data_IF_976000024574
#
_entry.id   IF_976000024574
#
_cell.length_a   1.000
_cell.length_b   1.000
_cell.length_c   1.000
_cell.angle_alpha   90.00
_cell.angle_beta   90.00
_cell.angle_gamma   90.00
#
_symmetry.space_group_name_H-M   'P 1'
#
loop_
_entity.id
_entity.type
_entity.pdbx_description
1 polymer ?
#
# COMPACT_ATOMS: atom_id res chain seq x y z
N UNK A 1 6.48 2.09 -17.94
CA UNK A 1 5.61 1.58 -16.82
C UNK A 1 6.85 0.85 -16.11
N UNK A 2 7.09 1.30 -15.56
CA UNK A 2 7.82 0.67 -13.99
C UNK A 2 7.33 -0.13 -13.36
N UNK A 3 7.64 -1.63 -12.78
CA UNK A 3 6.53 -2.02 -11.41
C UNK A 3 7.38 -2.77 -10.83
N UNK A 4 7.16 -2.38 -9.33
CA UNK A 4 7.82 -3.21 -8.10
C UNK A 4 7.03 -4.37 -7.66
N UNK A 5 7.48 -5.20 -7.31
CA UNK A 5 6.37 -6.31 -6.94
C UNK A 5 6.90 -7.14 -5.46
N UNK A 6 5.87 -7.58 -4.67
CA UNK A 6 6.40 -8.55 -3.21
C UNK A 6 5.14 -8.90 -3.03
N UNK A 7 5.45 -10.50 -2.23
CA UNK A 7 4.53 -11.29 -2.43
C UNK A 7 5.29 -11.96 -0.77
N UNK A 8 4.36 -11.97 0.19
CA UNK A 8 4.10 -13.05 1.87
C UNK A 8 3.03 -13.78 2.18
N UNK A 9 4.03 -14.57 2.86
CA UNK A 9 2.72 -15.70 3.63
C UNK A 9 2.05 -15.12 4.96
N UNK A 10 0.85 -14.69 5.19
CA UNK A 10 0.33 -14.06 6.40
C UNK A 10 0.33 -15.48 7.16
N UNK A 11 0.89 -15.60 8.39
CA UNK A 11 0.25 -16.95 9.28
C UNK A 11 -1.52 -16.68 9.82
N UNK A 12 -2.43 -15.63 9.23
CA UNK A 12 -3.33 -16.02 9.13
C UNK A 12 -4.57 -16.05 8.36
N UNK A 13 -5.79 -16.63 8.74
CA UNK A 13 -7.13 -16.78 7.53
C UNK A 13 -7.26 -15.73 6.84
N UNK A 14 -7.75 -15.39 5.72
CA UNK A 14 -8.21 -14.71 4.79
C UNK A 14 -8.68 -13.39 5.01
N UNK A 15 -10.10 -14.14 6.09
CA UNK A 15 -10.94 -12.86 6.19
C UNK A 15 -10.74 -12.08 7.66
N UNK A 16 -9.39 -12.10 8.34
CA UNK A 16 -8.98 -11.74 9.25
C UNK A 16 -7.80 -10.43 8.47
N UNK A 17 -6.94 -11.00 7.82
CA UNK A 17 -5.83 -10.25 6.85
C UNK A 17 -6.70 -9.38 6.34
N UNK A 18 -8.70 -9.52 5.64
CA UNK A 18 -8.95 -8.66 4.63
C UNK A 18 -10.22 -7.90 5.23
N UNK A 19 -10.38 -8.34 6.67
CA UNK A 19 -11.07 -7.21 7.64
C UNK A 19 -9.70 -6.28 8.07
N UNK A 20 -8.94 -6.35 7.97
CA UNK A 20 -8.03 -4.96 8.26
C UNK A 20 -7.84 -3.81 7.35
N UNK A 21 -7.60 -4.57 5.67
CA UNK A 21 -6.56 -4.11 4.65
C UNK A 21 -8.35 -3.50 4.05
N UNK A 22 -9.56 -4.47 4.06
CA UNK A 22 -10.81 -4.11 3.10
C UNK A 22 -11.17 -2.21 3.17
N UNK A 23 -10.88 -1.87 4.30
CA UNK A 23 -10.87 -0.14 4.35
C UNK A 23 -9.58 0.54 4.42
N UNK A 24 -10.16 1.13 3.25
CA UNK A 24 -8.88 2.05 2.53
C UNK A 24 -7.96 3.09 3.47
N UNK A 25 -8.91 3.45 4.73
CA UNK A 25 -7.99 4.42 5.51
C UNK A 25 -7.53 3.50 6.42
N UNK A 26 -7.47 2.34 6.62
CA UNK A 26 -6.61 1.84 8.17
C UNK A 26 -5.41 2.03 8.02
N UNK A 27 -4.50 2.78 7.43
CA UNK A 27 -2.72 2.39 7.60
C UNK A 27 -2.26 2.45 8.87
N UNK A 28 -3.03 3.74 9.79
CA UNK A 28 -2.74 3.69 10.90
C UNK A 28 -2.43 2.84 11.55
N UNK A 29 -3.45 1.27 11.50
CA UNK A 29 -3.47 0.42 12.02
C UNK A 29 -2.40 -0.83 11.77
N UNK A 30 -1.93 -0.98 10.58
CA UNK A 30 -0.85 -1.88 9.73
C UNK A 30 0.13 -1.23 9.29
N UNK A 31 0.39 -0.27 8.70
CA UNK A 31 1.51 0.84 8.15
C UNK A 31 2.36 1.32 9.26
N UNK A 32 3.13 1.26 9.33
CA UNK A 32 4.33 1.24 10.56
C UNK A 32 4.76 2.53 9.85
N UNK A 33 4.50 3.96 11.00
CA UNK A 33 5.04 5.21 10.28
C UNK A 33 4.16 6.30 9.72
N UNK A 34 2.61 5.31 9.77
CA UNK A 34 1.65 5.88 9.38
C UNK A 34 1.06 6.59 10.90
N UNK A 35 0.87 7.75 10.92
CA UNK A 35 0.50 8.21 12.57
C UNK A 35 -0.94 8.91 12.61
N UNK A 36 -1.37 9.08 11.27
CA UNK A 36 -3.15 9.38 11.21
C UNK A 36 -3.64 9.05 9.68
N UNK A 37 -5.07 9.24 9.23
CA UNK A 37 -5.07 8.48 8.14
C UNK A 37 -6.71 9.12 8.14
N UNK A 38 -7.52 10.43 7.17
CA UNK A 38 -8.57 10.67 7.04
C UNK A 38 -9.25 10.20 5.95
N UNK A 39 -10.75 9.73 5.75
CA UNK A 39 -10.92 10.22 4.24
C UNK A 39 -11.64 11.24 3.65
N UNK A 40 -11.75 12.16 2.94
CA UNK A 40 -11.86 13.34 2.43
C UNK A 40 -13.95 13.15 2.23
N UNK A 41 -14.40 14.27 1.88
CA UNK A 41 -15.49 13.82 1.44
C UNK A 41 -16.97 13.14 2.49
N UNK A 42 -16.62 12.78 3.86
CA UNK A 42 -17.33 12.15 4.22
C UNK A 42 -17.60 10.54 3.84
N UNK A 43 -16.83 10.44 2.97
CA UNK A 43 -17.15 8.70 1.88
C UNK A 43 -16.49 7.64 2.85
N UNK A 44 -17.45 6.59 2.36
CA UNK A 44 -16.51 5.20 3.05
C UNK A 44 -15.04 4.58 3.08
N UNK A 45 -14.33 4.44 3.81
CA UNK A 45 -13.26 3.62 3.01
C UNK A 45 -13.00 2.55 1.97
N UNK A 46 -14.01 2.05 1.61
CA UNK A 46 -14.61 0.87 0.94
C UNK A 46 -15.19 1.21 -0.08
N UNK A 47 -15.45 2.61 -0.65
CA UNK A 47 -16.30 3.55 -1.65
C UNK A 47 -15.49 3.97 -2.63
N UNK A 48 -15.22 3.23 -3.99
CA UNK A 48 -14.07 3.20 -5.13
C UNK A 48 -14.77 4.76 -5.44
N UNK A 49 -13.17 5.90 -5.61
CA UNK A 49 -13.47 7.17 -5.75
C UNK A 49 -12.59 7.93 -4.22
N UNK A 50 -13.15 7.51 -3.03
CA UNK A 50 -12.26 8.27 -2.22
C UNK A 50 -11.50 8.11 -1.57
N UNK A 51 -10.75 9.58 -0.96
CA UNK A 51 -9.46 10.36 -1.26
C UNK A 51 -9.13 9.69 0.51
N UNK A 52 -7.82 9.39 0.72
CA UNK A 52 -7.62 8.87 1.86
C UNK A 52 -6.07 10.26 1.91
N UNK A 53 -6.06 10.84 3.20
CA UNK A 53 -4.99 11.44 3.55
C UNK A 53 -4.05 11.20 4.71
N UNK A 54 -2.66 10.82 4.48
CA UNK A 54 -2.06 10.08 5.68
C UNK A 54 -1.22 10.40 6.23
N UNK A 55 -0.48 10.66 7.17
CA UNK A 55 0.75 11.26 7.64
C UNK A 55 1.75 10.18 7.70
N UNK A 56 2.54 10.20 6.82
CA UNK A 56 3.46 8.79 6.88
C UNK A 56 5.02 9.91 7.44
N UNK A 57 5.19 8.56 8.15
CA UNK A 57 7.03 9.55 8.56
C UNK A 57 7.13 11.34 8.20
N UNK A 58 5.53 11.93 9.17
CA UNK A 58 5.74 13.10 8.90
C UNK A 58 5.22 13.71 8.15
N UNK A 59 5.33 13.01 6.84
CA UNK A 59 4.79 13.67 5.28
C UNK A 59 3.16 13.30 5.01
N UNK A 60 2.56 14.68 4.36
CA UNK A 60 0.98 13.93 4.50
C UNK A 60 1.31 13.62 2.80
N UNK A 61 0.58 12.57 2.64
CA UNK A 61 0.29 11.85 1.42
C UNK A 61 -1.41 11.87 0.89
N UNK A 62 -1.72 11.82 -0.28
CA UNK A 62 -2.99 11.76 -0.85
C UNK A 62 -3.17 10.50 -1.55
N UNK A 63 -4.23 9.85 -1.73
CA UNK A 63 -4.15 8.46 -2.34
C UNK A 63 -5.83 8.57 -2.86
N UNK A 64 -6.28 8.18 -3.72
CA UNK A 64 -7.69 7.92 -4.23
C UNK A 64 -7.84 6.38 -4.03
N UNK A 65 -8.75 5.52 -3.45
CA UNK A 65 -8.82 4.36 -4.01
C UNK A 65 -9.67 4.30 -5.51
N UNK A 66 -9.21 3.94 -6.37
CA UNK A 66 -9.42 3.01 -7.94
C UNK A 66 -9.81 2.08 -7.99
N UNK A 67 -9.80 0.78 -7.44
CA UNK A 67 -10.59 -0.29 -7.42
C UNK A 67 -10.93 -0.90 -6.25
N UNK A 68 -11.51 -1.62 -5.54
CA UNK A 68 -12.26 -2.57 -4.33
C UNK A 68 -13.04 -3.40 -4.83
N UNK A 69 -12.65 -4.84 -4.33
CA UNK A 69 -13.40 -6.14 -4.46
C UNK A 69 -13.57 -6.97 -3.31
N UNK A 70 -14.29 -7.11 -2.76
CA UNK A 70 -15.14 -7.93 -1.48
C UNK A 70 -14.57 -9.23 -1.76
N UNK A 71 -15.29 -9.49 -2.98
CA UNK A 71 -15.05 -10.75 -4.00
C UNK A 71 -13.67 -11.52 -4.38
N UNK A 72 -12.79 -10.62 -4.70
CA UNK A 72 -11.94 -10.85 -4.93
C UNK A 72 -10.39 -10.89 -4.21
N UNK A 73 -10.56 -10.22 -2.82
CA UNK A 73 -10.17 -9.51 -2.31
C UNK A 73 -8.83 -8.23 -2.46
N UNK A 74 -9.36 -7.48 -3.10
CA UNK A 74 -8.33 -6.54 -4.09
C UNK A 74 -8.35 -5.20 -3.34
N UNK A 75 -7.59 -4.24 -3.37
CA UNK A 75 -7.27 -2.55 -3.83
C UNK A 75 -6.64 -2.57 -4.27
N UNK A 76 -6.88 -1.39 -5.08
CA UNK A 76 -5.86 -0.61 -5.58
C UNK A 76 -6.28 0.85 -5.34
N UNK A 77 -5.02 1.54 -5.01
CA UNK A 77 -4.97 3.18 -5.37
C UNK A 77 -3.85 3.57 -6.04
N UNK A 78 -4.34 5.01 -6.03
CA UNK A 78 -3.52 5.67 -7.21
C UNK A 78 -3.27 6.95 -6.08
N UNK A 79 -1.49 7.75 -6.61
CA UNK A 79 -1.37 8.73 -5.68
C UNK A 79 -1.89 9.90 -6.37
N UNK A 80 -2.33 11.01 -5.54
CA UNK A 80 -2.63 12.36 -6.26
C UNK A 80 -1.67 13.45 -6.26
N UNK A 81 -0.51 12.98 -5.66
CA UNK A 81 0.45 13.58 -5.53
C UNK A 81 2.01 13.25 -5.94
N UNK A 82 2.93 13.44 -6.39
CA UNK A 82 4.38 13.13 -6.24
C UNK A 82 4.66 12.70 -4.68
N UNK A 83 5.21 11.53 -4.80
CA UNK A 83 5.60 11.05 -3.30
C UNK A 83 6.79 12.09 -2.73
N UNK A 84 6.86 12.52 -1.60
CA UNK A 84 7.39 13.48 -0.65
C UNK A 84 9.09 12.41 -0.24
N UNK A 85 9.42 11.56 -0.91
CA UNK A 85 10.16 10.50 -0.66
C UNK A 85 10.70 9.79 -2.25
N UNK A 86 12.42 9.99 -2.04
CA UNK A 86 13.04 10.29 -0.73
C UNK A 86 13.50 11.47 -0.97
N UNK A 87 13.70 11.81 0.51
CA UNK A 87 13.64 13.49 0.52
C UNK A 87 15.27 13.68 0.42
N UNK A 88 15.00 14.02 -0.68
CA UNK A 88 16.28 14.99 -1.29
C UNK A 88 17.73 14.47 -0.85
N UNK A 89 18.80 13.62 -0.98
CA UNK A 89 19.90 13.31 -0.98
C UNK A 89 20.81 14.29 -1.67
N UNK A 90 20.78 15.23 -2.21
CA UNK A 90 21.10 15.85 -2.89
C UNK A 90 21.12 15.06 -4.43
N UNK A 91 20.33 14.26 -4.52
CA UNK A 91 19.97 13.52 -6.07
C UNK A 91 18.55 14.76 -6.79
N UNK A 92 18.93 15.26 -7.81
CA UNK A 92 18.13 16.07 -8.54
C UNK A 92 17.11 15.14 -9.25
N UNK A 93 16.77 13.78 -8.83
CA UNK A 93 15.80 12.96 -9.32
C UNK A 93 14.25 13.42 -8.78
N UNK A 94 13.51 13.61 -9.68
CA UNK A 94 12.41 13.91 -9.63
C UNK A 94 11.69 12.61 -9.14
N UNK A 95 10.58 13.13 -8.22
CA UNK A 95 10.00 11.88 -7.94
C UNK A 95 8.98 11.35 -8.92
N UNK A 96 8.26 9.76 -9.03
CA UNK A 96 7.38 9.30 -10.46
C UNK A 96 6.30 10.21 -9.95
N UNK A 97 5.77 10.80 -11.67
CA UNK A 97 4.89 12.00 -11.62
C UNK A 97 3.48 11.35 -11.01
N UNK A 98 3.42 9.74 -10.97
CA UNK A 98 2.21 9.09 -10.65
C UNK A 98 2.56 7.71 -10.56
N UNK A 99 1.98 7.08 -9.45
CA UNK A 99 1.60 5.95 -9.49
C UNK A 99 0.53 5.10 -8.51
N UNK A 100 0.45 3.92 -8.70
CA UNK A 100 -0.71 3.03 -8.77
C UNK A 100 -0.20 1.40 -7.71
N UNK A 101 -0.92 1.82 -6.31
CA UNK A 101 -0.85 0.08 -5.58
C UNK A 101 -1.92 -1.10 -5.74
N UNK A 102 -1.61 -1.95 -6.23
CA UNK A 102 -2.89 -3.23 -6.11
C UNK A 102 -1.99 -4.19 -4.20
N UNK A 103 -2.78 -4.07 -3.76
CA UNK A 103 -2.65 -5.16 -3.01
C UNK A 103 -4.04 -6.28 -4.15
N UNK A 104 -3.21 -7.38 -3.64
CA UNK A 104 -4.40 -8.91 -3.99
C UNK A 104 -4.11 -9.89 -2.66
N UNK A 105 -5.36 -10.58 -1.83
CA UNK A 105 -4.94 -11.34 -1.25
C UNK A 105 -6.20 -12.55 -1.90
N UNK A 106 -5.23 -13.63 -1.73
CA UNK A 106 -5.70 -14.98 -1.92
C UNK A 106 -5.25 -16.08 -0.63
N UNK A 107 -6.37 -16.86 -0.37
CA UNK A 107 -6.53 -18.17 0.73
C UNK A 107 -5.29 -18.85 0.54
N UNK A 108 -4.63 -19.76 0.97
CA UNK A 108 -4.07 -20.95 0.97
C UNK A 108 -4.59 -21.78 2.25
N UNK A 109 -5.11 -22.55 2.01
CA UNK A 109 -5.96 -23.58 2.21
C UNK A 109 -5.63 -24.74 3.27
N UNK A 110 -4.01 -25.25 2.92
CA UNK A 110 -2.82 -25.53 3.76
C UNK A 110 -2.64 -24.23 5.26
N UNK A 111 -2.91 -24.66 6.46
CA UNK A 111 -2.96 -24.01 7.44
C UNK A 111 -3.31 -22.82 7.58
N UNK A 112 -4.74 -23.01 6.81
CA UNK A 112 -5.45 -21.61 6.84
C UNK A 112 -5.06 -20.18 7.04
N UNK A 113 -4.01 -20.04 6.04
CA UNK A 113 -3.30 -18.77 5.55
C UNK A 113 -3.68 -17.69 4.25
N UNK A 114 -2.89 -16.50 4.54
CA UNK A 114 -3.35 -15.96 3.01
C UNK A 114 -2.10 -15.57 2.41
N UNK A 115 -2.14 -15.41 1.71
CA UNK A 115 -0.87 -15.00 0.62
C UNK A 115 -1.59 -13.47 0.28
N UNK A 116 -0.19 -12.61 0.61
CA UNK A 116 -0.44 -11.16 0.10
C UNK A 116 0.24 -11.18 -1.06
N UNK A 117 -0.15 -10.16 -2.16
CA UNK A 117 0.73 -10.06 -3.06
C UNK A 117 0.59 -8.36 -3.19
N UNK A 118 1.67 -7.41 -3.40
CA UNK A 118 1.57 -5.89 -2.90
C UNK A 118 2.85 -5.91 -4.15
N UNK A 119 1.59 -5.06 -5.23
CA UNK A 119 2.15 -4.60 -6.65
C UNK A 119 2.30 -2.83 -6.24
N UNK A 120 2.90 -2.12 -6.95
CA UNK A 120 3.28 -0.86 -7.19
C UNK A 120 3.74 -0.23 -8.85
N UNK A 121 2.76 0.07 -9.63
CA UNK A 121 2.95 0.32 -10.63
C UNK A 121 3.63 2.14 -11.05
N UNK A 122 4.61 2.28 -11.54
CA UNK A 122 5.40 3.70 -11.22
C UNK A 122 5.25 4.48 -12.59
N UNK A 123 5.16 5.82 -13.07
CA UNK A 123 5.77 6.67 -13.79
C UNK A 123 6.38 7.22 -13.65
N UNK A 124 7.64 7.18 -14.36
CA UNK A 124 9.30 7.25 -14.30
C UNK A 124 9.83 7.54 -15.69
N UNK A 125 10.86 8.17 -15.49
CA UNK A 125 11.77 8.59 -16.43
C UNK A 125 12.51 7.10 -16.71
N UNK A 126 12.94 7.24 -18.24
CA UNK A 126 13.24 5.58 -18.17
C UNK A 126 14.91 5.31 -17.65
N UNK A 127 15.31 6.63 -17.27
CA UNK A 127 16.64 6.29 -16.72
C UNK A 127 16.97 6.42 -15.11
N UNK A 128 15.34 6.18 -14.57
CA UNK A 128 15.34 5.87 -13.29
C UNK A 128 14.37 5.26 -12.84
N UNK A 129 14.03 4.35 -13.73
CA UNK A 129 13.25 3.62 -13.49
C UNK A 129 14.03 2.22 -12.71
N UNK A 130 14.54 1.48 -13.17
CA UNK A 130 15.44 1.06 -12.17
C UNK A 130 15.62 1.23 -10.53
N UNK A 131 15.99 2.81 -10.44
CA UNK A 131 16.26 3.12 -9.00
C UNK A 131 14.91 2.92 -8.85
N UNK A 132 14.16 3.57 -9.16
CA UNK A 132 12.65 3.85 -8.11
C UNK A 132 11.77 2.51 -8.19
N UNK A 133 12.16 1.24 -8.73
CA UNK A 133 11.85 -0.23 -9.22
C UNK A 133 12.51 -0.71 -7.82
N UNK A 134 13.98 -0.73 -7.69
CA UNK A 134 14.25 -0.97 -6.37
C UNK A 134 13.80 -0.46 -5.29
N UNK A 135 13.76 0.89 -4.98
CA UNK A 135 13.50 1.70 -3.69
C UNK A 135 12.15 1.39 -3.32
N UNK A 136 11.08 0.71 -4.35
CA UNK A 136 9.92 0.77 -4.07
C UNK A 136 9.85 -1.31 -3.31
N UNK A 137 10.84 -2.03 -4.27
CA UNK A 137 11.19 -3.11 -3.79
C UNK A 137 11.62 -3.49 -2.93
N UNK A 138 12.12 -2.06 -2.32
CA UNK A 138 12.94 -2.52 -0.68
C UNK A 138 11.99 -2.03 0.30
N UNK A 139 10.35 -0.92 0.01
CA UNK A 139 9.48 -0.61 0.76
C UNK A 139 8.63 -1.46 1.21
N UNK A 140 7.77 -2.02 0.32
CA UNK A 140 7.09 -3.37 0.19
C UNK A 140 7.00 -4.23 1.08
N UNK A 141 8.05 -4.80 1.41
CA UNK A 141 8.11 -5.93 2.45
C UNK A 141 7.93 -5.48 3.82
N UNK A 142 8.75 -3.90 4.26
CA UNK A 142 8.49 -3.23 5.21
C UNK A 142 7.23 -3.19 5.64
N UNK A 143 6.53 -2.55 4.71
CA UNK A 143 4.78 -2.57 4.89
C UNK A 143 4.07 -4.27 4.85
N UNK A 144 4.36 -4.85 4.15
CA UNK A 144 4.46 -5.97 4.48
C UNK A 144 4.48 -6.81 5.79
N UNK A 145 5.52 -6.74 6.41
CA UNK A 145 5.88 -7.26 7.87
C UNK A 145 5.47 -6.22 9.22
N UNK A 146 5.02 -5.06 8.64
CA UNK A 146 4.50 -4.44 9.79
C UNK A 146 3.07 -4.76 9.86
N UNK A 147 1.96 -5.10 8.70
CA UNK A 147 1.05 -5.51 8.27
C UNK A 147 0.75 -7.19 9.23
N UNK A 148 2.06 -7.77 8.83
CA UNK A 148 2.27 -9.38 9.91
C UNK A 148 2.07 -9.46 11.22
N UNK A 149 3.10 -8.13 11.72
CA UNK A 149 3.21 -8.35 13.01
C UNK A 149 1.87 -7.45 13.37
N UNK A 150 1.54 -6.94 13.36
CA UNK A 150 0.11 -5.73 13.15
C UNK A 150 -0.73 -7.28 13.62
N UNK A 151 -0.94 -8.33 12.81
CA UNK A 151 -1.92 -9.39 12.86
C UNK A 151 -1.39 -10.32 14.28
N UNK A 152 -0.17 -10.34 14.16
CA UNK A 152 0.63 -11.22 15.08
C UNK A 152 0.07 -10.84 16.81
N UNK A 153 -0.09 -9.21 16.62
CA UNK A 153 -0.75 -9.25 18.36
C UNK A 153 -1.82 -9.20 18.60
N UNK A 154 -2.83 -9.14 17.94
CA UNK A 154 -4.36 -9.48 17.61
C UNK A 154 -5.11 -10.79 18.03
N UNK A 155 -4.02 -11.84 18.77
CA UNK A 155 -4.39 -12.72 19.20
C UNK A 155 -3.81 -13.51 20.55
#
# INVERSE_FOLDING_TARGET
>A
MTQAYYSAVLDRPLDEVWSLIRDFNNYPAYIDGVSESEIEDDKRGDEVGAVRRFCYLGNWIRQRLVDHSDRQHTLTYAGLEALPYPQDDGSQTPAPTRYQGTMHLRPIVEGDRTLIEWSVSLDTEPADADRWQALFASWIPDWTDSLARTLARAS
#
